data_IF_499975302123
#
_entry.id   IF_499975302123
#
_cell.length_a   1.000
_cell.length_b   1.000
_cell.length_c   1.000
_cell.angle_alpha   90.00
_cell.angle_beta   90.00
_cell.angle_gamma   90.00
#
_symmetry.space_group_name_H-M   'P 1'
#
loop_
_entity.id
_entity.type
_entity.pdbx_description
1 polymer ?
#
# COMPACT_ATOMS: atom_id res chain seq x y z
N UNK A 1 -50.83 23.04 -35.45
CA UNK A 1 -50.02 21.90 -35.56
C UNK A 1 -48.85 21.86 -34.70
N UNK A 2 -48.88 21.17 -33.52
CA UNK A 2 -48.38 21.37 -32.54
C UNK A 2 -46.40 20.91 -32.85
N UNK A 3 -45.99 21.78 -33.00
CA UNK A 3 -44.13 21.36 -32.92
C UNK A 3 -43.54 20.67 -31.73
N UNK A 4 -43.57 19.68 -31.74
CA UNK A 4 -43.22 18.80 -30.46
C UNK A 4 -41.31 19.14 -31.19
N UNK A 5 -40.76 19.87 -29.93
CA UNK A 5 -39.34 19.81 -30.15
C UNK A 5 -38.87 18.64 -29.36
N UNK A 6 -38.23 17.59 -30.06
CA UNK A 6 -37.66 16.70 -29.55
C UNK A 6 -36.07 16.76 -28.70
N UNK A 7 -36.20 16.54 -27.36
CA UNK A 7 -35.77 17.12 -26.37
C UNK A 7 -34.39 15.88 -26.51
N UNK A 8 -33.24 16.20 -27.28
CA UNK A 8 -31.86 15.16 -26.64
C UNK A 8 -31.07 15.46 -25.60
N UNK A 9 -31.46 14.17 -24.82
CA UNK A 9 -30.94 13.98 -23.69
C UNK A 9 -29.55 13.56 -23.74
N UNK A 10 -28.60 14.42 -23.94
CA UNK A 10 -26.83 13.63 -23.34
C UNK A 10 -26.70 12.54 -22.31
N UNK A 11 -26.74 11.53 -22.53
CA UNK A 11 -26.32 10.63 -20.98
C UNK A 11 -24.96 10.90 -21.19
N UNK A 12 -24.27 11.82 -19.74
CA UNK A 12 -22.83 12.21 -20.02
C UNK A 12 -23.01 10.60 -18.97
N UNK A 13 -22.16 9.70 -19.07
CA UNK A 13 -21.46 8.59 -18.56
C UNK A 13 -20.67 9.07 -17.91
N UNK A 14 -20.29 9.41 -16.21
CA UNK A 14 -19.43 9.84 -16.04
C UNK A 14 -18.43 8.57 -15.65
N UNK A 15 -17.45 9.13 -16.42
CA UNK A 15 -16.16 8.04 -15.98
C UNK A 15 -15.71 8.56 -14.70
N UNK A 16 -16.42 7.99 -13.62
CA UNK A 16 -14.85 8.33 -12.29
C UNK A 16 -13.33 8.07 -12.81
N UNK A 17 -12.91 9.03 -12.63
CA UNK A 17 -11.61 9.02 -12.15
C UNK A 17 -10.85 8.44 -10.99
N UNK A 18 -10.66 7.39 -11.11
CA UNK A 18 -10.19 6.42 -9.78
C UNK A 18 -9.19 7.52 -9.62
N UNK A 19 -9.14 8.54 -9.17
CA UNK A 19 -7.97 8.93 -7.63
C UNK A 19 -6.85 8.02 -7.38
N UNK A 20 -6.35 7.65 -7.61
CA UNK A 20 -5.24 6.72 -6.85
C UNK A 20 -5.11 7.12 -5.80
N UNK A 21 -4.64 6.41 -5.18
CA UNK A 21 -4.34 7.18 -3.76
C UNK A 21 -2.52 6.91 -3.42
N UNK A 22 -1.64 7.76 -3.54
CA UNK A 22 -0.55 7.42 -3.16
C UNK A 22 0.29 8.14 -2.22
N UNK A 23 1.14 7.39 -1.72
CA UNK A 23 2.04 7.57 -0.22
C UNK A 23 3.57 8.18 -0.66
N UNK A 24 4.39 8.95 -0.50
CA UNK A 24 5.09 9.35 -0.40
C UNK A 24 6.24 8.51 0.43
N UNK A 25 7.84 7.87 -0.08
CA UNK A 25 8.56 7.25 1.00
C UNK A 25 8.64 7.33 2.27
N UNK A 26 8.44 8.98 2.28
CA UNK A 26 8.91 9.32 3.81
C UNK A 26 7.33 9.57 4.85
N UNK A 27 6.42 9.31 4.37
CA UNK A 27 4.53 9.14 4.82
C UNK A 27 4.80 7.95 5.21
N UNK A 28 5.33 6.90 4.69
CA UNK A 28 5.42 5.40 4.83
C UNK A 28 5.92 5.23 6.07
N UNK A 29 7.32 5.78 5.33
CA UNK A 29 8.50 5.48 7.30
C UNK A 29 7.97 6.04 8.12
N UNK A 30 7.05 7.43 8.24
CA UNK A 30 6.53 7.82 9.58
C UNK A 30 5.20 6.38 9.84
N UNK A 31 4.47 6.34 8.98
CA UNK A 31 3.76 5.14 9.47
C UNK A 31 4.28 3.97 10.12
N UNK A 32 5.51 3.38 10.01
CA UNK A 32 6.12 2.30 10.01
C UNK A 32 6.21 2.44 11.93
N UNK A 33 6.70 3.77 12.44
CA UNK A 33 7.06 3.75 13.83
C UNK A 33 5.33 3.59 14.82
N UNK A 34 4.27 3.79 14.32
CA UNK A 34 3.01 3.29 14.66
C UNK A 34 2.63 2.07 14.57
N UNK A 35 3.56 1.47 13.77
CA UNK A 35 3.29 -0.37 13.84
C UNK A 35 4.08 -1.06 13.84
N UNK A 36 5.37 -0.17 14.27
CA UNK A 36 6.37 -0.31 15.73
C UNK A 36 5.86 -0.68 16.87
N UNK A 37 5.18 0.30 17.13
CA UNK A 37 4.95 0.97 18.45
C UNK A 37 4.05 -0.30 18.92
N UNK A 38 2.69 -0.49 18.15
CA UNK A 38 1.86 -1.81 18.16
C UNK A 38 2.11 -2.88 18.62
N UNK A 39 3.30 -3.59 17.29
CA UNK A 39 3.96 -4.91 17.30
C UNK A 39 4.50 -4.97 19.21
N UNK A 40 5.56 -3.55 19.23
CA UNK A 40 6.25 -3.97 20.87
C UNK A 40 5.31 -3.68 22.42
N UNK A 41 4.01 -2.84 22.04
CA UNK A 41 2.82 -3.23 22.84
C UNK A 41 1.66 -4.48 22.81
N UNK A 42 1.62 -4.94 21.79
CA UNK A 42 0.45 -6.09 21.59
C UNK A 42 0.82 -7.59 21.10
N UNK A 43 2.01 -7.49 20.68
CA UNK A 43 2.76 -8.21 19.97
C UNK A 43 2.06 -8.56 18.85
N UNK A 44 1.45 -8.11 18.18
CA UNK A 44 0.76 -8.36 17.31
C UNK A 44 0.45 -7.72 15.85
N UNK A 45 0.51 -7.69 14.46
CA UNK A 45 0.41 -6.32 13.63
C UNK A 45 -0.84 -6.12 14.10
N UNK A 46 -0.96 -4.98 13.55
CA UNK A 46 -2.19 -3.96 13.62
C UNK A 46 -2.92 -4.32 12.14
N UNK A 47 -4.40 -4.22 12.63
CA UNK A 47 -5.17 -4.82 11.45
C UNK A 47 -5.69 -3.69 10.18
N UNK A 48 -5.58 -2.06 10.68
CA UNK A 48 -5.18 -1.36 9.76
C UNK A 48 -3.98 -0.29 10.06
N UNK A 49 -3.84 0.39 9.09
CA UNK A 49 -2.38 1.50 9.17
C UNK A 49 -3.02 2.96 8.83
N UNK A 50 -2.29 3.95 9.52
CA UNK A 50 -3.08 5.41 9.11
C UNK A 50 -1.57 6.13 8.50
N UNK A 51 -1.37 6.46 7.54
CA UNK A 51 -0.61 6.79 6.04
C UNK A 51 -1.18 7.93 5.99
N UNK A 52 -0.42 9.48 6.49
CA UNK A 52 -0.78 10.53 6.39
C UNK A 52 -2.18 10.77 7.12
N UNK A 53 -3.43 11.33 6.53
CA UNK A 53 -4.63 11.21 6.47
C UNK A 53 -5.84 10.00 5.93
N UNK A 54 -5.17 9.07 4.98
CA UNK A 54 -5.97 7.79 4.93
C UNK A 54 -5.35 6.71 5.98
N UNK A 55 -6.62 6.06 6.28
CA UNK A 55 -6.54 4.48 6.39
C UNK A 55 -6.74 3.36 5.24
N UNK A 56 -5.26 2.57 5.41
CA UNK A 56 -5.65 0.95 4.73
C UNK A 56 -5.07 0.14 5.59
N UNK A 57 -5.52 -1.40 4.56
CA UNK A 57 -5.41 -2.46 5.30
C UNK A 57 -3.99 -2.92 5.76
N UNK A 58 -3.50 -3.76 6.54
CA UNK A 58 -2.15 -4.43 6.58
C UNK A 58 -1.34 -4.62 5.50
N UNK A 59 -2.14 -5.42 4.52
CA UNK A 59 -1.89 -6.24 3.55
C UNK A 59 -1.15 -5.12 2.38
N UNK A 60 -2.00 -3.87 2.60
CA UNK A 60 -1.48 -2.59 1.67
C UNK A 60 -0.18 -1.89 2.34
N UNK A 61 -0.30 -1.74 3.58
CA UNK A 61 0.67 -1.10 3.88
C UNK A 61 2.08 -1.64 3.90
N UNK A 62 2.32 -3.20 3.83
CA UNK A 62 3.18 -4.11 4.12
C UNK A 62 3.90 -4.12 2.60
N UNK A 63 2.96 -3.89 1.65
CA UNK A 63 3.38 -3.68 0.05
C UNK A 63 3.67 -2.16 -0.39
N UNK A 64 3.36 -1.46 0.35
CA UNK A 64 4.08 -0.10 0.57
C UNK A 64 5.35 0.31 1.22
N UNK A 65 5.07 -0.58 2.13
CA UNK A 65 6.92 -0.41 3.03
C UNK A 65 7.52 -1.15 2.24
N UNK A 66 7.25 -2.14 1.82
CA UNK A 66 8.64 -3.15 0.99
C UNK A 66 8.55 -2.22 -0.49
N UNK A 67 8.13 -1.76 -0.95
CA UNK A 67 8.29 -0.75 -2.00
C UNK A 67 9.29 0.44 -1.32
N UNK A 68 9.04 1.37 -0.99
CA UNK A 68 9.48 2.77 0.18
C UNK A 68 10.98 2.04 0.82
N UNK A 69 10.83 0.69 0.64
CA UNK A 69 12.60 0.43 1.48
C UNK A 69 13.64 0.47 0.03
N UNK A 70 12.84 -0.32 -1.03
CA UNK A 70 13.65 -0.70 -2.55
C UNK A 70 13.62 1.06 -2.64
N UNK A 71 13.19 2.06 -2.81
CA UNK A 71 12.90 3.24 -2.80
C UNK A 71 14.06 4.24 -2.06
N UNK A 72 14.10 3.81 -0.91
CA UNK A 72 15.39 4.84 -0.11
C UNK A 72 15.76 4.32 -0.52
N UNK A 73 16.83 2.90 -0.62
CA UNK A 73 18.14 2.48 -1.07
C UNK A 73 18.60 3.40 -2.63
N UNK A 74 17.58 3.59 -3.17
CA UNK A 74 18.02 4.20 -4.53
C UNK A 74 17.75 5.61 -4.46
N UNK A 75 17.31 6.23 -3.28
CA UNK A 75 17.13 8.16 -2.79
C UNK A 75 16.04 8.36 -4.27
N UNK A 76 14.91 7.35 -4.24
CA UNK A 76 14.01 7.88 -4.86
C UNK A 76 12.70 8.21 -4.06
N UNK A 77 12.61 9.40 -4.46
CA UNK A 77 10.87 10.25 -3.49
C UNK A 77 9.93 9.81 -4.00
N UNK A 78 9.33 9.36 -5.38
CA UNK A 78 8.52 9.25 -6.34
C UNK A 78 6.80 8.72 -5.29
N UNK A 79 6.07 9.31 -5.82
CA UNK A 79 4.65 8.44 -4.58
C UNK A 79 4.71 7.43 -4.61
N UNK A 80 4.26 6.41 -4.05
CA UNK A 80 4.45 4.83 -4.57
C UNK A 80 2.76 4.71 -4.40
N UNK A 81 2.04 4.10 -5.56
CA UNK A 81 0.32 4.32 -5.31
C UNK A 81 0.14 3.13 -4.84
N UNK A 82 -0.62 3.42 -3.67
CA UNK A 82 -2.13 2.23 -2.96
C UNK A 82 -2.02 1.40 -3.89
N UNK A 83 -2.15 -0.20 -3.77
CA UNK A 83 -2.93 -1.01 -4.84
C UNK A 83 -3.94 -1.50 -4.08
N UNK A 84 -5.12 -2.47 -4.47
CA UNK A 84 -6.15 -3.19 -3.45
C UNK A 84 -5.57 -4.25 -3.28
N UNK A 85 -4.77 -5.13 -2.53
CA UNK A 85 -3.76 -5.99 -2.05
C UNK A 85 -5.27 -6.08 -0.82
N UNK A 86 -5.25 -7.67 -0.91
CA UNK A 86 -6.34 -8.52 0.31
C UNK A 86 -5.60 -9.05 1.09
N UNK A 87 -5.73 -8.74 2.15
CA UNK A 87 -5.46 -9.37 3.79
C UNK A 87 -5.58 -11.38 3.18
N UNK A 88 -4.45 -11.53 3.36
CA UNK A 88 -4.60 -13.22 3.30
C UNK A 88 -5.36 -13.85 4.52
N UNK A 89 -6.40 -14.79 3.71
CA UNK A 89 -7.18 -15.64 4.70
C UNK A 89 -6.06 -16.38 5.70
N UNK A 90 -4.72 -16.85 5.37
CA UNK A 90 -4.51 -17.33 6.78
C UNK A 90 -2.42 -16.43 6.88
N UNK A 91 -2.03 -16.34 7.79
CA UNK A 91 -0.75 -15.76 8.27
C UNK A 91 -0.12 -16.48 9.10
N UNK A 92 1.34 -17.12 9.02
CA UNK A 92 2.15 -17.82 9.67
C UNK A 92 3.21 -17.29 9.90
N UNK A 93 4.09 -16.83 10.58
CA UNK A 93 5.30 -16.44 11.06
C UNK A 93 6.19 -17.97 11.99
N UNK A 94 7.58 -17.23 11.16
CA UNK A 94 8.62 -17.93 11.23
C UNK A 94 9.76 -17.47 11.59
N UNK A 95 10.27 -16.82 12.92
CA UNK A 95 11.72 -16.09 13.02
C UNK A 95 12.70 -17.07 13.15
N UNK A 96 13.99 -16.62 12.83
CA UNK A 96 15.02 -17.40 13.15
C UNK A 96 15.72 -16.24 13.80
N UNK A 97 16.69 -16.20 14.31
CA UNK A 97 17.56 -15.50 15.24
C UNK A 97 18.53 -15.24 14.13
N UNK A 98 19.39 -13.93 14.01
CA UNK A 98 20.09 -13.94 13.24
C UNK A 98 20.37 -12.34 13.43
N UNK A 99 21.97 -12.37 12.31
CA UNK A 99 22.29 -10.64 11.61
C UNK A 99 21.87 -10.68 10.07
N UNK A 100 21.26 -9.59 9.75
CA UNK A 100 20.82 -9.33 8.15
C UNK A 100 22.01 -8.00 7.92
N UNK A 101 22.95 -7.98 6.66
CA UNK A 101 22.84 -6.70 6.40
C UNK A 101 22.21 -6.12 5.43
N UNK A 102 22.72 -4.52 5.41
CA UNK A 102 21.95 -3.93 5.02
C UNK A 102 21.75 -3.63 3.76
N UNK A 103 22.04 -4.97 2.63
CA UNK A 103 22.01 -5.27 1.54
C UNK A 103 21.36 -6.54 1.77
N UNK A 104 21.17 -7.65 2.35
CA UNK A 104 20.31 -8.38 2.56
C UNK A 104 18.74 -8.04 2.81
N UNK A 105 18.68 -7.11 3.69
CA UNK A 105 17.49 -6.41 4.25
C UNK A 105 16.42 -5.81 2.97
N UNK A 106 17.53 -5.09 2.05
CA UNK A 106 17.00 -4.64 0.75
C UNK A 106 16.71 -5.82 -0.54
N UNK A 107 17.32 -7.02 -0.70
CA UNK A 107 16.83 -7.98 -1.04
C UNK A 107 15.56 -8.87 -1.04
N UNK A 108 15.69 -9.06 0.52
CA UNK A 108 14.31 -9.36 0.92
C UNK A 108 13.24 -8.61 0.52
N UNK A 109 13.22 -6.83 1.15
CA UNK A 109 12.02 -6.21 0.62
C UNK A 109 11.85 -6.61 -0.55
N UNK A 110 12.91 -6.58 -1.75
CA UNK A 110 12.58 -6.76 -2.94
C UNK A 110 12.02 -7.98 -3.51
N UNK A 111 12.41 -9.14 -2.95
CA UNK A 111 11.72 -10.40 -2.97
C UNK A 111 10.18 -10.50 -2.24
N UNK A 112 9.91 -10.27 -1.56
CA UNK A 112 8.60 -9.57 -0.66
C UNK A 112 7.74 -8.66 -1.74
N UNK A 113 8.21 -7.65 -2.31
CA UNK A 113 7.43 -6.92 -3.35
C UNK A 113 7.27 -7.52 -4.46
N UNK A 114 7.75 -8.56 -5.16
CA UNK A 114 7.82 -9.26 -6.30
C UNK A 114 6.58 -10.54 -5.72
N UNK A 115 6.68 -11.19 -4.72
CA UNK A 115 5.76 -12.25 -4.48
C UNK A 115 4.22 -11.64 -4.07
N UNK A 116 4.40 -10.22 -3.36
CA UNK A 116 2.28 -8.86 -3.48
C UNK A 116 2.14 -8.69 -4.47
N UNK A 117 3.13 -8.42 -5.53
CA UNK A 117 3.00 -8.02 -7.28
C UNK A 117 2.08 -9.60 -8.11
N UNK A 118 3.02 -10.27 -7.73
CA UNK A 118 2.51 -11.51 -8.53
C UNK A 118 0.98 -12.01 -7.83
N UNK A 119 0.54 -12.03 -6.21
CA UNK A 119 -0.20 -12.97 -5.60
C UNK A 119 -1.49 -11.42 -5.64
N UNK A 120 -1.28 -10.27 -5.75
CA UNK A 120 -2.38 -9.39 -5.08
C UNK A 120 -2.48 -9.24 -3.84
N UNK A 121 -1.63 -9.48 -2.56
CA UNK A 121 -1.41 -9.86 -1.02
C UNK A 121 -0.23 -9.01 -0.38
#
# INVERSE_FOLDING_TARGET
MLFIGVVFFLSVNTVSAVSSTSFTPDEIANASVAVQNQIDTSEKLPNNVTIGNQTVNTAQYLHLAAQATSQIQNNNNTPIKLQNDQVPGFSEESLNTGSMSKADYVDFAQRVNGYMNDNHQ
#
